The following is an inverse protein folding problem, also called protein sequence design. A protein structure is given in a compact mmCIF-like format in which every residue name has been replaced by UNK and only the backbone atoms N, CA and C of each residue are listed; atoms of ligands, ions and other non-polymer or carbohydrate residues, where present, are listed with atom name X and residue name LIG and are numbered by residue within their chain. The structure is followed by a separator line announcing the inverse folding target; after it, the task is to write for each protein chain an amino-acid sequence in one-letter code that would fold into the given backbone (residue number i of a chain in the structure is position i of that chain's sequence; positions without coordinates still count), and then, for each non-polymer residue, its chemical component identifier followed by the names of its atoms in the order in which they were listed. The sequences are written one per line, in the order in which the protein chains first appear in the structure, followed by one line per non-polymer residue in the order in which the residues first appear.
data_IF_421574861915
#
_entry.id   IF_421574861915
#
_cell.length_a   1.000
_cell.length_b   1.000
_cell.length_c   1.000
_cell.angle_alpha   90.00
_cell.angle_beta   90.00
_cell.angle_gamma   90.00
#
_symmetry.space_group_name_H-M   'P 1'
#
loop_
_entity.id
_entity.type
_entity.pdbx_description
1 polymer ?
#
# COMPACT_ATOMS: atom_id res chain seq x y z
N UNK A 1 -15.31 3.31 16.94
CA UNK A 1 -14.51 3.89 15.64
C UNK A 1 -13.83 5.03 16.53
N UNK A 2 -12.44 5.22 16.91
CA UNK A 2 -12.15 6.52 18.23
C UNK A 2 -11.83 7.67 16.42
N UNK A 3 -11.50 8.32 16.82
CA UNK A 3 -10.77 9.73 16.07
C UNK A 3 -9.32 8.88 15.83
N UNK A 4 -9.07 8.78 16.18
CA UNK A 4 -7.54 7.65 16.69
C UNK A 4 -7.36 6.51 15.10
N UNK A 5 -8.24 5.99 15.26
CA UNK A 5 -8.34 4.94 14.34
C UNK A 5 -8.48 5.39 13.19
N UNK A 6 -9.18 6.43 12.79
CA UNK A 6 -9.61 6.92 11.79
C UNK A 6 -8.43 7.56 10.94
N UNK A 7 -7.62 8.05 11.77
CA UNK A 7 -6.41 8.91 11.41
C UNK A 7 -5.28 7.72 11.09
N UNK A 8 -5.14 6.45 12.35
CA UNK A 8 -4.19 5.46 12.00
C UNK A 8 -4.44 4.40 10.33
N UNK A 9 -5.69 4.58 10.40
CA UNK A 9 -6.51 3.95 9.08
C UNK A 9 -5.98 4.83 7.92
N UNK A 10 -6.22 6.12 7.48
CA UNK A 10 -5.87 6.90 6.81
C UNK A 10 -4.15 7.39 6.82
N UNK A 11 -3.68 7.11 7.63
CA UNK A 11 -2.06 7.37 7.45
C UNK A 11 -1.41 5.61 6.77
N UNK A 12 -1.81 4.58 7.38
CA UNK A 12 -1.76 3.53 6.81
C UNK A 12 -1.97 3.05 5.07
N UNK A 13 -3.34 4.07 4.66
CA UNK A 13 -3.69 4.19 3.35
C UNK A 13 -2.86 4.72 2.32
N UNK A 14 -2.46 5.84 3.08
CA UNK A 14 -1.38 7.05 2.61
C UNK A 14 -0.25 6.50 2.20
N UNK A 15 0.51 5.53 3.21
CA UNK A 15 1.71 4.91 3.28
C UNK A 15 1.40 3.59 2.36
N UNK A 16 0.31 2.73 1.91
CA UNK A 16 0.21 2.33 0.99
C UNK A 16 0.60 2.33 -0.61
N UNK A 17 -0.31 3.43 -0.54
CA UNK A 17 -0.54 4.11 -2.07
C UNK A 17 0.96 4.97 -2.30
N UNK A 18 2.12 5.35 -1.26
CA UNK A 18 2.94 6.21 -1.15
C UNK A 18 3.93 4.78 -1.89
N UNK A 19 4.21 3.76 -1.17
CA UNK A 19 4.59 2.54 -1.56
C UNK A 19 4.27 1.84 -2.76
N UNK A 20 2.71 1.88 -3.14
CA UNK A 20 2.76 1.55 -4.27
C UNK A 20 2.57 2.24 -5.76
N UNK A 21 2.82 3.29 -5.66
CA UNK A 21 2.97 4.31 -6.25
C UNK A 21 4.98 4.04 -6.79
N UNK A 22 5.68 4.19 -5.92
CA UNK A 22 6.91 4.41 -5.89
C UNK A 22 7.46 2.62 -6.91
N UNK A 23 6.67 1.74 -5.92
CA UNK A 23 6.84 0.39 -6.91
C UNK A 23 6.65 0.30 -8.14
N UNK A 24 5.66 0.87 -8.35
CA UNK A 24 5.10 1.33 -9.92
C UNK A 24 5.98 1.81 -10.53
N UNK A 25 6.42 3.06 -10.01
CA UNK A 25 7.29 3.75 -11.12
C UNK A 25 8.76 3.30 -11.07
N UNK A 26 9.30 2.57 -10.09
CA UNK A 26 10.68 1.91 -10.11
C UNK A 26 10.38 1.02 -10.67
N UNK A 27 9.35 0.11 -10.79
CA UNK A 27 9.39 -0.93 -12.02
C UNK A 27 9.15 -0.64 -13.56
N UNK A 28 8.63 0.32 -13.89
CA UNK A 28 7.90 1.40 -15.24
C UNK A 28 9.93 1.47 -15.49
N UNK A 29 10.72 2.37 -14.19
CA UNK A 29 11.96 2.56 -15.12
C UNK A 29 12.96 1.35 -15.22
N UNK A 30 12.60 0.30 -14.68
CA UNK A 30 13.15 -1.28 -15.10
C UNK A 30 13.03 -1.71 -16.43
N UNK A 31 12.27 -0.86 -17.04
CA UNK A 31 11.69 -1.05 -18.44
C UNK A 31 10.49 -2.45 -18.67
N UNK A 32 9.15 -2.33 -17.35
CA UNK A 32 8.48 -3.15 -17.81
C UNK A 32 7.65 -2.47 -17.84
N UNK A 33 6.66 -3.17 -18.90
CA UNK A 33 5.27 -2.87 -19.46
C UNK A 33 4.18 -1.89 -18.29
N UNK A 34 3.98 -0.91 -18.87
CA UNK A 34 3.00 0.34 -17.94
C UNK A 34 1.88 -0.40 -17.05
N UNK A 35 1.38 -1.78 -18.07
CA UNK A 35 0.13 -2.50 -17.12
C UNK A 35 0.80 -3.28 -15.90
N UNK A 36 2.00 -4.13 -16.18
CA UNK A 36 2.43 -5.16 -15.37
C UNK A 36 3.25 -3.87 -14.54
N UNK A 37 4.30 -2.61 -14.55
CA UNK A 37 4.34 -1.70 -13.51
C UNK A 37 2.74 -1.52 -12.66
N UNK A 38 1.76 -1.27 -13.28
CA UNK A 38 0.38 -0.84 -12.61
C UNK A 38 0.30 -2.43 -11.57
N UNK A 39 0.44 -3.40 -12.12
CA UNK A 39 -0.26 -4.76 -11.47
C UNK A 39 1.23 -4.53 -9.80
N UNK A 40 2.36 -4.46 -10.38
CA UNK A 40 3.33 -4.12 -9.59
C UNK A 40 3.10 -3.52 -8.19
N UNK A 41 2.75 -2.50 -8.20
CA UNK A 41 2.13 -1.27 -7.35
C UNK A 41 1.28 -1.75 -6.71
N UNK A 42 -0.31 -1.92 -7.52
CA UNK A 42 -1.10 -2.48 -6.81
C UNK A 42 -0.82 -3.45 -5.90
N UNK A 43 -0.01 -4.67 -6.28
CA UNK A 43 0.35 -5.55 -5.47
C UNK A 43 0.48 -5.21 -4.25
N UNK A 44 1.91 -4.40 -4.17
CA UNK A 44 2.42 -3.59 -3.00
C UNK A 44 1.76 -3.03 -2.24
N UNK A 45 0.78 -2.20 -3.18
CA UNK A 45 -0.14 -1.44 -2.17
C UNK A 45 -1.59 -1.74 -1.49
N UNK A 46 -1.72 -3.34 -1.92
CA UNK A 46 -2.76 -3.97 -1.38
C UNK A 46 -1.61 -4.84 -0.33
N UNK A 47 -0.75 -5.44 -0.36
CA UNK A 47 0.07 -6.02 0.80
C UNK A 47 0.07 -5.35 1.85
N UNK A 48 0.32 -4.18 1.43
CA UNK A 48 0.79 -2.77 2.47
C UNK A 48 -0.48 -3.07 3.51
N UNK A 49 -1.49 -2.62 2.50
CA UNK A 49 -2.56 -2.26 3.59
C UNK A 49 -3.10 -3.71 4.00
N UNK A 50 -3.14 -4.96 3.69
CA UNK A 50 -3.13 -6.43 4.47
C UNK A 50 -2.44 -6.49 5.43
N UNK A 51 -1.35 -6.25 5.74
CA UNK A 51 0.18 -5.90 6.53
C UNK A 51 -0.78 -5.44 7.96
N UNK A 52 -1.16 -4.31 7.77
CA UNK A 52 -2.01 -3.02 8.18
C UNK A 52 -3.01 -3.51 9.41
N UNK A 53 -4.23 -4.08 8.18
CA UNK A 53 -5.20 -5.20 8.94
C UNK A 53 -4.97 -6.54 9.96
N UNK A 54 -4.11 -7.07 9.16
CA UNK A 54 -3.32 -8.07 10.21
C UNK A 54 -2.64 -7.87 11.25
N UNK A 55 -1.84 -6.62 11.34
CA UNK A 55 -1.38 -6.34 12.46
C UNK A 55 -2.46 -5.70 13.37
N UNK A 56 -3.38 -4.60 12.78
CA UNK A 56 -4.67 -4.44 13.95
C UNK A 56 -5.57 -5.97 14.50
N UNK A 57 -5.55 -6.98 13.48
CA UNK A 57 -6.27 -7.82 13.73
C UNK A 57 -5.70 -9.10 14.90
N UNK A 58 -4.29 -8.75 15.23
CA UNK A 58 -3.70 -9.14 16.18
C UNK A 58 -3.33 -8.37 17.22
N UNK A 59 -3.65 -7.04 17.32
CA UNK A 59 -2.90 -6.21 18.49
C UNK A 59 -3.85 -5.48 18.88
N UNK A 60 -5.26 -5.57 18.23
CA UNK A 60 -6.86 -4.87 19.11
C UNK A 60 -8.02 -5.64 19.53
#
# INVERSE_FOLDING_TARGET
MSTLQVLMLLLALSVALHIGCAAAFTAWRAGTHPATALLIGGGATGTACALYLAAVSAYH
#
